data_IF_803367918529
#
_entry.id   IF_803367918529
#
_cell.length_a   1.000
_cell.length_b   1.000
_cell.length_c   1.000
_cell.angle_alpha   90.00
_cell.angle_beta   90.00
_cell.angle_gamma   90.00
#
_symmetry.space_group_name_H-M   'P 1'
#
loop_
_entity.id
_entity.type
_entity.pdbx_description
1 polymer ?
#
# COMPACT_ATOMS: atom_id res chain seq x y z
N UNK A 1 9.06 -18.17 -0.22
CA UNK A 1 8.61 -17.35 -0.75
C UNK A 1 7.13 -16.68 -0.27
N UNK A 2 7.23 -15.78 0.33
CA UNK A 2 6.22 -15.03 1.17
C UNK A 2 5.94 -13.74 -0.04
N UNK A 3 5.53 -13.75 -1.26
CA UNK A 3 5.84 -12.87 -2.30
C UNK A 3 4.63 -11.96 -2.21
N UNK A 4 4.90 -10.69 -1.56
CA UNK A 4 3.95 -9.95 -1.48
C UNK A 4 2.80 -9.46 -2.65
N UNK A 5 1.29 -9.42 -2.25
CA UNK A 5 0.52 -9.74 -3.29
C UNK A 5 0.59 -8.35 -4.42
N UNK A 6 0.55 -8.74 -5.53
CA UNK A 6 0.54 -7.63 -6.53
C UNK A 6 -0.24 -6.22 -6.37
N UNK A 7 0.10 -5.22 -6.43
CA UNK A 7 -0.50 -3.90 -6.09
C UNK A 7 -1.34 -3.99 -7.18
N UNK A 8 -2.62 -4.40 -6.87
CA UNK A 8 -3.66 -4.74 -7.73
C UNK A 8 -5.18 -3.07 -7.71
N UNK A 9 -5.76 -2.73 -8.20
CA UNK A 9 -6.56 -1.82 -8.55
C UNK A 9 -7.63 -1.70 -7.18
N UNK A 10 -8.21 -2.95 -6.90
CA UNK A 10 -8.90 -3.69 -5.95
C UNK A 10 -8.25 -3.28 -4.70
N UNK A 11 -7.40 -3.18 -4.22
CA UNK A 11 -6.34 -3.06 -3.13
C UNK A 11 -6.11 -1.97 -3.01
N UNK A 12 -5.95 -1.02 -3.74
CA UNK A 12 -5.56 0.41 -3.80
C UNK A 12 -6.77 1.09 -3.33
N UNK A 13 -7.87 0.61 -3.63
CA UNK A 13 -9.24 1.16 -3.81
C UNK A 13 -9.82 0.51 -2.35
N UNK A 14 -9.51 -0.68 -1.82
CA UNK A 14 -9.98 -1.25 -0.49
C UNK A 14 -8.49 -0.59 0.92
N UNK A 15 -7.60 0.16 0.17
CA UNK A 15 -6.39 1.06 1.26
C UNK A 15 -6.84 2.33 1.06
N UNK A 16 -7.07 3.10 0.16
CA UNK A 16 -7.69 4.22 0.10
C UNK A 16 -9.24 4.55 0.94
N UNK A 17 -10.06 3.21 1.36
CA UNK A 17 -11.29 3.73 1.84
C UNK A 17 -10.54 3.46 3.66
N UNK A 18 -10.03 2.79 3.47
CA UNK A 18 -9.68 2.75 4.71
C UNK A 18 -8.59 3.54 5.64
N UNK A 19 -7.68 4.30 5.08
CA UNK A 19 -6.45 5.05 4.83
C UNK A 19 -7.78 6.41 5.58
N UNK A 20 -9.26 6.60 5.52
CA UNK A 20 -9.39 7.62 5.18
C UNK A 20 -10.89 8.00 6.40
N UNK A 21 -11.12 6.42 6.54
CA UNK A 21 -11.98 5.99 7.91
C UNK A 21 -12.87 6.56 7.44
N UNK A 22 -13.12 7.00 6.64
CA UNK A 22 -15.07 7.19 6.12
C UNK A 22 -15.87 6.09 5.87
N UNK A 23 -16.94 6.06 6.62
CA UNK A 23 -18.30 5.13 6.49
C UNK A 23 -18.29 5.10 4.87
N UNK A 24 -18.82 4.36 4.65
CA UNK A 24 -19.30 4.01 3.04
C UNK A 24 -19.54 4.98 2.37
N UNK A 25 -21.19 5.53 2.90
CA UNK A 25 -21.70 6.91 2.58
C UNK A 25 -20.60 7.82 2.24
N UNK A 26 -19.75 8.47 3.71
CA UNK A 26 -19.07 9.44 3.20
C UNK A 26 -18.61 9.34 2.00
N UNK A 27 -17.68 8.04 1.98
CA UNK A 27 -17.06 7.93 0.93
C UNK A 27 -17.65 8.34 -0.92
N UNK A 28 -18.83 8.06 -0.61
CA UNK A 28 -19.67 8.29 -1.90
C UNK A 28 -20.07 9.72 -1.97
N UNK A 29 -19.89 10.69 -1.13
CA UNK A 29 -19.82 12.01 -0.67
C UNK A 29 -18.55 12.53 -1.26
N UNK A 30 -17.87 12.14 -1.09
CA UNK A 30 -16.14 12.81 -1.26
C UNK A 30 -16.21 13.12 -2.97
N UNK A 31 -15.90 14.36 -3.27
CA UNK A 31 -15.79 14.63 -4.57
C UNK A 31 -14.79 13.63 -5.62
N UNK A 32 -14.98 13.55 -6.71
CA UNK A 32 -13.82 13.03 -7.56
C UNK A 32 -12.49 13.18 -7.17
N UNK A 33 -12.21 14.85 -7.33
CA UNK A 33 -10.66 15.34 -6.60
C UNK A 33 -9.73 14.31 -5.48
N UNK A 34 -10.96 14.44 -4.57
CA UNK A 34 -10.53 13.67 -3.34
C UNK A 34 -10.17 12.50 -3.46
N UNK A 35 -11.17 11.51 -3.85
CA UNK A 35 -11.03 10.24 -4.23
C UNK A 35 -9.85 9.99 -5.21
N UNK A 36 -9.79 10.65 -6.22
CA UNK A 36 -8.22 10.44 -6.50
C UNK A 36 -6.44 10.76 -5.54
N UNK A 37 -6.90 11.95 -4.82
CA UNK A 37 -5.68 11.96 -3.77
C UNK A 37 -5.93 10.80 -2.86
N UNK A 38 -6.97 10.27 -2.49
CA UNK A 38 -7.10 8.80 -1.61
C UNK A 38 -6.43 7.74 -2.62
N UNK A 39 -6.73 7.68 -3.10
CA UNK A 39 -6.03 6.44 -3.74
C UNK A 39 -4.34 6.52 -4.01
N UNK A 40 -3.83 7.79 -4.94
CA UNK A 40 -2.53 7.83 -5.04
C UNK A 40 -2.45 7.64 -3.44
N UNK A 41 -2.37 8.50 -2.55
CA UNK A 41 -2.05 8.22 -0.94
C UNK A 41 -2.02 6.40 -0.84
N UNK A 42 -2.96 6.34 -0.82
CA UNK A 42 -2.61 4.34 -0.91
C UNK A 42 -1.70 4.10 -1.97
N UNK A 43 -1.81 4.27 -3.17
CA UNK A 43 -0.80 3.35 -4.14
C UNK A 43 0.97 3.73 -3.22
N UNK A 44 0.65 5.00 -2.82
CA UNK A 44 2.17 5.73 -2.50
C UNK A 44 2.94 4.57 -1.64
N UNK A 45 1.56 4.16 -0.23
CA UNK A 45 2.26 3.92 1.01
C UNK A 45 2.11 2.35 0.81
N UNK A 46 1.21 1.47 0.15
CA UNK A 46 1.44 0.30 -0.31
C UNK A 46 2.62 -0.17 -1.23
N UNK A 47 3.40 1.43 -2.20
CA UNK A 47 4.53 1.27 -2.52
C UNK A 47 6.09 0.83 -1.83
N UNK A 48 5.71 1.95 -0.67
CA UNK A 48 6.52 2.48 0.56
C UNK A 48 6.58 0.92 1.43
N UNK A 49 5.25 0.16 1.49
CA UNK A 49 5.76 -1.16 2.31
C UNK A 49 6.44 -2.05 1.53
N UNK A 50 5.73 -2.16 0.29
CA UNK A 50 6.48 -3.51 -0.57
C UNK A 50 7.82 -3.18 -0.81
N UNK A 51 8.64 -1.85 -0.89
CA UNK A 51 9.92 -1.55 -0.70
C UNK A 51 10.79 -1.93 0.51
N UNK A 52 9.95 -1.74 1.62
CA UNK A 52 10.63 -2.04 3.36
C UNK A 52 10.54 -3.22 3.49
N UNK A 53 9.79 -4.16 3.00
CA UNK A 53 9.84 -5.91 2.95
C UNK A 53 10.49 -6.42 1.88
N UNK A 54 11.30 -5.71 1.09
CA UNK A 54 11.81 -6.10 -0.35
C UNK A 54 13.12 -5.99 0.16
N UNK A 55 13.56 -4.86 1.27
CA UNK A 55 14.62 -3.99 1.79
C UNK A 55 14.69 -4.86 2.88
N UNK A 56 14.08 -5.41 3.37
CA UNK A 56 14.59 -6.53 4.69
C UNK A 56 14.16 -7.94 4.17
N UNK A 57 13.81 -8.23 3.03
CA UNK A 57 13.81 -9.43 2.45
C UNK A 57 15.30 -9.98 2.02
N UNK A 58 15.67 -8.56 1.31
CA UNK A 58 17.27 -8.22 1.03
C UNK A 58 17.91 -8.24 2.30
N UNK A 59 17.93 -7.42 3.48
CA UNK A 59 18.60 -7.38 4.78
C UNK A 59 18.95 -8.70 5.38
N UNK A 60 17.82 -9.72 5.17
CA UNK A 60 17.38 -10.66 6.06
C UNK A 60 18.58 -11.89 5.09
N UNK A 61 18.91 -11.67 3.97
CA UNK A 61 19.45 -12.37 3.26
C UNK A 61 21.12 -12.05 3.27
N UNK A 62 21.08 -10.98 3.65
CA UNK A 62 22.76 -10.60 3.57
C UNK A 62 23.71 -10.45 4.76
N UNK A 63 23.50 -11.28 6.17
CA UNK A 63 24.29 -11.72 6.98
C UNK A 63 25.31 -12.88 6.91
N UNK A 64 24.47 -13.52 5.73
CA UNK A 64 25.52 -15.11 5.60
C UNK A 64 27.08 -14.83 4.32
N UNK A 65 27.37 -13.83 4.46
CA UNK A 65 28.85 -13.92 3.44
C UNK A 65 29.57 -12.96 4.12
N UNK A 66 30.03 -12.91 5.11
CA UNK A 66 31.63 -11.96 5.89
C UNK A 66 31.83 -13.24 7.50
N UNK A 67 32.33 -14.28 6.73
CA UNK A 67 33.53 -14.94 7.45
C UNK A 67 35.10 -15.23 6.65
#
# INVERSE_FOLDING_TARGET
>A
MNDLPEISRQLERFVARRLVEFDQAAWKELSVQKRKECIQAARRALKAERNYFARQANATAAPAAAE
#
